data_IF_118678530281
#
_entry.id   IF_118678530281
#
_cell.length_a   1.000
_cell.length_b   1.000
_cell.length_c   1.000
_cell.angle_alpha   90.00
_cell.angle_beta   90.00
_cell.angle_gamma   90.00
#
_symmetry.space_group_name_H-M   'P 1'
#
loop_
_entity.id
_entity.type
_entity.pdbx_description
1 polymer ?
#
# COMPACT_ATOMS: atom_id res chain seq x y z
N UNK A 1 26.63 -17.18 -38.52
CA UNK A 1 25.52 -17.47 -38.84
C UNK A 1 24.39 -17.39 -37.34
N UNK A 2 23.61 -18.61 -37.36
CA UNK A 2 22.84 -18.16 -35.86
C UNK A 2 23.56 -17.41 -34.29
N UNK A 3 24.97 -17.79 -34.19
CA UNK A 3 25.59 -17.09 -33.18
C UNK A 3 25.78 -15.48 -33.23
N UNK A 4 25.82 -14.74 -34.42
CA UNK A 4 25.77 -13.70 -34.79
C UNK A 4 24.41 -12.80 -34.29
N UNK A 5 23.13 -13.79 -34.80
CA UNK A 5 21.92 -12.59 -34.93
C UNK A 5 21.46 -12.71 -33.35
N UNK A 6 22.08 -13.88 -32.45
CA UNK A 6 21.65 -13.81 -30.73
C UNK A 6 22.51 -12.74 -30.32
N UNK A 7 23.39 -12.02 -30.77
CA UNK A 7 23.42 -10.73 -30.36
C UNK A 7 22.80 -9.75 -30.81
N UNK A 8 22.33 -9.56 -31.91
CA UNK A 8 21.74 -8.40 -32.17
C UNK A 8 20.32 -7.98 -31.36
N UNK A 9 20.92 -6.38 -30.84
CA UNK A 9 19.85 -5.74 -29.82
C UNK A 9 18.20 -6.01 -30.70
N UNK A 10 18.26 -6.30 -32.25
CA UNK A 10 17.03 -5.59 -32.99
C UNK A 10 16.34 -7.35 -32.76
N UNK A 11 17.02 -8.49 -32.16
CA UNK A 11 16.17 -9.69 -32.11
C UNK A 11 15.92 -9.86 -30.83
N UNK A 12 16.58 -9.42 -29.79
CA UNK A 12 16.09 -9.78 -28.59
C UNK A 12 14.85 -8.22 -28.51
N UNK A 13 14.80 -6.94 -28.87
CA UNK A 13 13.47 -6.13 -28.74
C UNK A 13 12.30 -6.57 -29.53
N UNK A 14 13.05 -7.52 -30.71
CA UNK A 14 11.09 -7.89 -31.40
C UNK A 14 10.90 -9.03 -30.45
N UNK A 15 11.75 -9.92 -29.98
CA UNK A 15 11.63 -11.45 -29.36
C UNK A 15 10.90 -10.82 -28.02
N UNK A 16 11.18 -9.95 -27.20
CA UNK A 16 10.75 -9.08 -26.08
C UNK A 16 9.13 -8.65 -26.09
N UNK A 17 8.85 -7.93 -27.83
CA UNK A 17 7.54 -7.64 -27.79
C UNK A 17 6.77 -8.95 -28.44
N UNK A 18 7.04 -9.98 -28.74
CA UNK A 18 6.00 -11.01 -29.02
C UNK A 18 5.87 -11.58 -27.75
N UNK A 19 7.10 -11.84 -26.57
CA UNK A 19 6.83 -12.51 -25.58
C UNK A 19 5.50 -11.03 -24.95
N UNK A 20 6.06 -9.97 -24.71
CA UNK A 20 5.09 -8.81 -23.94
C UNK A 20 3.56 -9.03 -24.93
N UNK A 21 3.01 -9.58 -26.28
CA UNK A 21 1.74 -9.60 -26.37
C UNK A 21 1.06 -11.26 -26.17
N UNK A 22 2.21 -11.77 -26.13
CA UNK A 22 1.65 -13.48 -25.59
C UNK A 22 1.23 -13.49 -23.89
N UNK A 23 2.18 -12.56 -23.17
CA UNK A 23 1.35 -11.98 -21.93
C UNK A 23 0.26 -11.95 -21.43
N UNK A 24 0.21 -10.22 -22.42
CA UNK A 24 -1.00 -9.43 -22.74
C UNK A 24 -2.38 -10.37 -22.75
N UNK A 25 -2.22 -11.20 -23.98
CA UNK A 25 -3.03 -12.07 -24.62
C UNK A 25 -3.60 -13.01 -23.92
N UNK A 26 -2.80 -13.79 -23.16
CA UNK A 26 -2.86 -14.80 -21.99
C UNK A 26 -3.66 -14.24 -20.80
N UNK A 27 -3.11 -12.98 -20.35
CA UNK A 27 -3.68 -12.11 -19.36
C UNK A 27 -5.28 -11.61 -19.39
N UNK A 28 -5.45 -10.92 -21.16
CA UNK A 28 -6.79 -10.41 -21.52
C UNK A 28 -7.51 -12.23 -21.31
N UNK A 29 -7.14 -13.08 -21.93
CA UNK A 29 -7.82 -14.60 -21.53
C UNK A 29 -8.43 -14.91 -20.30
N UNK A 30 -7.16 -14.62 -19.25
CA UNK A 30 -7.42 -14.87 -17.84
C UNK A 30 -8.89 -14.50 -17.28
N UNK A 31 -8.78 -12.71 -17.38
CA UNK A 31 -9.55 -11.27 -16.66
C UNK A 31 -10.70 -11.84 -16.93
N UNK A 32 -11.17 -12.69 -18.57
CA UNK A 32 -12.11 -12.31 -19.31
C UNK A 32 -13.12 -13.04 -18.14
N UNK A 33 -13.18 -14.30 -18.01
CA UNK A 33 -13.82 -15.09 -16.26
C UNK A 33 -14.60 -13.61 -15.35
N UNK A 34 -13.04 -12.73 -14.96
CA UNK A 34 -13.81 -12.19 -13.71
C UNK A 34 -14.41 -10.99 -13.84
N UNK A 35 -14.25 -10.53 -15.41
CA UNK A 35 -15.20 -9.26 -16.11
C UNK A 35 -16.54 -9.87 -15.51
N UNK A 36 -16.57 -11.34 -16.13
CA UNK A 36 -17.91 -11.79 -16.57
C UNK A 36 -18.56 -11.96 -14.54
N UNK A 37 -18.17 -12.23 -14.02
CA UNK A 37 -18.30 -12.63 -12.95
C UNK A 37 -18.57 -11.13 -11.79
N UNK A 38 -17.84 -10.16 -12.54
CA UNK A 38 -17.76 -9.21 -12.03
C UNK A 38 -19.13 -8.12 -12.08
N UNK A 39 -19.41 -8.27 -13.66
CA UNK A 39 -20.65 -7.96 -14.24
C UNK A 39 -22.19 -8.58 -13.63
N UNK A 40 -22.13 -9.74 -13.30
CA UNK A 40 -23.33 -10.57 -12.82
C UNK A 40 -23.27 -10.05 -11.32
N UNK A 41 -22.22 -9.81 -9.81
CA UNK A 41 -22.72 -9.13 -9.11
C UNK A 41 -22.84 -8.04 -8.81
N UNK A 42 -22.31 -7.16 -9.94
CA UNK A 42 -23.09 -5.64 -9.93
C UNK A 42 -24.52 -6.34 -10.58
N UNK A 43 -24.84 -6.73 -11.67
CA UNK A 43 -25.99 -6.81 -12.08
C UNK A 43 -26.82 -7.18 -10.84
N UNK A 44 -26.68 -8.31 -10.19
CA UNK A 44 -27.50 -8.86 -9.13
C UNK A 44 -27.81 -7.67 -7.90
N UNK A 45 -27.05 -6.51 -7.65
CA UNK A 45 -26.79 -5.15 -7.03
C UNK A 45 -27.87 -4.24 -7.47
N UNK A 46 -27.76 -4.09 -8.78
CA UNK A 46 -28.84 -3.22 -9.22
C UNK A 46 -29.73 -3.32 -9.55
N UNK A 47 -29.97 -4.55 -9.33
CA UNK A 47 -31.71 -5.47 -9.39
C UNK A 47 -32.35 -5.34 -7.82
N UNK A 48 -31.42 -5.11 -6.95
CA UNK A 48 -31.94 -5.01 -5.36
C UNK A 48 -32.89 -4.13 -5.33
N UNK A 49 -33.92 -3.80 -4.55
CA UNK A 49 -34.93 -2.58 -4.38
C UNK A 49 -34.53 -1.75 -3.30
N UNK A 50 -33.52 -2.13 -2.66
CA UNK A 50 -32.75 -1.58 -1.78
C UNK A 50 -31.37 -0.70 -2.10
N UNK A 51 -31.31 -0.77 -3.61
CA UNK A 51 -30.67 -0.16 -4.02
C UNK A 51 -30.38 1.55 -4.67
N UNK A 52 -29.53 2.46 -3.74
CA UNK A 52 -30.15 3.86 -3.77
C UNK A 52 -29.13 4.23 -5.23
N UNK A 53 -29.32 5.23 -5.06
CA UNK A 53 -28.48 6.07 -6.26
C UNK A 53 -26.65 5.94 -5.88
N UNK A 54 -26.32 6.22 -4.79
CA UNK A 54 -25.09 6.12 -4.21
C UNK A 54 -24.62 4.33 -4.38
N UNK A 55 -25.25 3.65 -4.22
CA UNK A 55 -24.97 2.31 -4.03
C UNK A 55 -24.72 1.84 -5.56
N UNK A 56 -25.31 2.75 -7.33
CA UNK A 56 -24.96 2.31 -8.36
C UNK A 56 -23.80 3.04 -8.96
N UNK A 57 -23.48 4.31 -8.07
CA UNK A 57 -21.70 5.09 -8.61
C UNK A 57 -21.33 4.40 -7.78
N UNK A 58 -21.05 3.88 -6.58
CA UNK A 58 -19.37 2.82 -6.00
C UNK A 58 -19.45 2.14 -7.19
N UNK A 59 -20.91 1.16 -7.97
CA UNK A 59 -20.59 -0.21 -8.47
C UNK A 59 -20.08 0.29 -9.92
N UNK A 60 -20.80 1.22 -10.27
CA UNK A 60 -19.72 1.68 -11.40
C UNK A 60 -18.55 2.07 -11.76
N UNK A 61 -18.26 2.82 -10.28
CA UNK A 61 -16.97 3.03 -10.02
C UNK A 61 -15.95 1.86 -10.00
N UNK A 62 -16.29 0.64 -9.22
CA UNK A 62 -15.45 -0.46 -9.38
C UNK A 62 -14.87 -1.30 -11.20
N UNK A 63 -16.73 -0.91 -11.36
CA UNK A 63 -16.62 -1.56 -13.11
C UNK A 63 -15.63 -0.95 -13.87
N UNK A 64 -15.49 0.26 -13.56
CA UNK A 64 -14.48 1.42 -14.60
C UNK A 64 -13.02 1.06 -13.84
N UNK A 65 -12.90 0.73 -13.02
CA UNK A 65 -11.30 0.64 -11.71
C UNK A 65 -11.22 -0.30 -12.69
N UNK A 66 -11.88 -1.38 -13.05
CA UNK A 66 -11.59 -3.05 -13.18
C UNK A 66 -11.25 -3.06 -14.93
N UNK A 67 -11.88 -1.85 -15.42
CA UNK A 67 -10.57 -1.72 -16.80
C UNK A 67 -9.50 -1.22 -17.38
N UNK A 68 -8.80 -0.28 -16.03
CA UNK A 68 -7.53 -0.53 -16.03
C UNK A 68 -6.56 1.24 -16.02
N UNK A 69 -7.59 2.23 -15.89
CA UNK A 69 -7.28 3.17 -16.29
C UNK A 69 -6.05 3.60 -14.81
N UNK A 70 -6.29 3.08 -13.43
CA UNK A 70 -6.28 3.86 -12.26
C UNK A 70 -4.89 3.46 -12.14
N UNK A 71 -4.57 2.40 -12.57
CA UNK A 71 -3.29 1.25 -12.82
C UNK A 71 -2.01 2.25 -13.38
N UNK A 72 -2.67 2.75 -14.38
CA UNK A 72 -1.72 3.90 -15.06
C UNK A 72 -1.02 5.03 -14.50
N UNK A 73 -2.54 5.54 -13.87
CA UNK A 73 -1.51 6.66 -12.78
C UNK A 73 -0.73 6.31 -11.65
N UNK A 74 -1.10 4.95 -11.18
CA UNK A 74 -0.51 4.59 -10.42
C UNK A 74 0.89 4.02 -10.40
N UNK A 75 1.46 3.59 -11.84
CA UNK A 75 2.44 3.24 -12.15
C UNK A 75 3.12 4.51 -12.82
N UNK A 76 2.86 5.75 -13.25
CA UNK A 76 3.52 6.73 -13.25
C UNK A 76 4.06 7.18 -12.09
N UNK A 77 3.27 7.29 -10.70
CA UNK A 77 3.86 7.55 -9.42
C UNK A 77 4.84 6.42 -9.12
N UNK A 78 4.86 5.44 -9.21
CA UNK A 78 5.72 4.03 -8.17
C UNK A 78 6.94 4.82 -8.60
N UNK A 79 7.48 5.41 -8.99
CA UNK A 79 8.96 5.84 -9.23
C UNK A 79 9.29 6.70 -8.31
N UNK A 80 8.29 7.62 -7.15
CA UNK A 80 8.45 8.51 -6.41
C UNK A 80 7.76 8.00 -5.36
N UNK A 81 6.96 6.72 -4.98
CA UNK A 81 6.82 6.58 -3.97
C UNK A 81 8.01 5.77 -2.61
N UNK A 82 9.54 5.84 -2.90
CA UNK A 82 10.37 5.51 -2.59
C UNK A 82 10.76 6.33 -1.17
N UNK A 83 11.06 7.82 -2.31
CA UNK A 83 11.12 8.56 -2.39
C UNK A 83 10.03 9.70 -0.97
N UNK A 84 8.95 9.30 -1.24
CA UNK A 84 7.55 9.71 0.28
C UNK A 84 7.98 8.98 0.96
N UNK A 85 7.93 7.77 1.04
CA UNK A 85 8.68 6.73 2.09
C UNK A 85 9.58 7.36 3.03
N UNK A 86 10.77 7.40 2.45
CA UNK A 86 11.73 8.35 2.99
C UNK A 86 11.37 9.47 3.61
N UNK A 87 10.61 10.31 3.03
CA UNK A 87 10.34 11.09 3.56
C UNK A 87 9.06 11.58 4.69
N UNK A 88 8.20 10.48 4.80
CA UNK A 88 7.05 10.53 5.87
C UNK A 88 7.76 9.33 6.83
N UNK A 89 8.82 8.70 6.71
CA UNK A 89 9.39 7.95 7.86
C UNK A 89 10.23 9.08 8.85
N UNK A 90 11.58 9.73 7.55
CA UNK A 90 11.92 10.69 8.85
C UNK A 90 11.20 12.00 9.28
N UNK A 91 9.44 12.64 9.06
CA UNK A 91 9.05 12.91 9.85
C UNK A 91 8.59 12.54 10.90
N UNK A 92 8.19 11.43 10.50
CA UNK A 92 7.59 10.55 12.16
C UNK A 92 9.02 9.99 12.87
N UNK A 93 10.11 10.35 12.68
CA UNK A 93 11.23 10.18 12.99
C UNK A 93 11.26 11.70 14.34
N UNK A 94 11.08 12.56 13.38
CA UNK A 94 10.95 13.86 13.99
C UNK A 94 10.33 14.09 14.63
N UNK A 95 8.89 14.14 14.77
CA UNK A 95 7.71 14.03 15.45
C UNK A 95 7.89 12.92 16.72
N UNK A 96 8.18 13.30 18.06
CA UNK A 96 8.01 12.59 19.19
C UNK A 96 7.05 11.80 18.93
N UNK A 97 6.23 11.60 18.16
CA UNK A 97 5.08 10.64 18.54
C UNK A 97 4.93 8.98 18.59
N UNK A 98 4.64 8.65 20.24
CA UNK A 98 5.14 7.05 20.61
C UNK A 98 4.12 6.65 19.59
N UNK A 99 4.49 5.19 18.90
CA UNK A 99 3.88 4.56 18.10
C UNK A 99 2.35 4.22 18.69
N UNK A 100 1.75 4.76 18.47
CA UNK A 100 0.49 3.98 19.04
C UNK A 100 0.25 2.71 18.35
N UNK A 101 0.46 1.48 19.21
CA UNK A 101 0.05 -0.04 18.47
C UNK A 101 -1.27 0.50 18.45
N UNK A 102 -1.71 0.69 17.31
CA UNK A 102 -2.96 0.53 16.35
C UNK A 102 -3.53 -0.89 16.61
N UNK A 103 -4.92 -1.20 17.05
CA UNK A 103 -5.42 -2.43 16.90
C UNK A 103 -5.41 -2.74 15.39
N UNK A 104 -5.45 -4.12 14.65
CA UNK A 104 -6.27 -4.39 13.75
C UNK A 104 -7.59 -4.26 13.39
N UNK A 105 -8.09 -3.95 14.75
CA UNK A 105 -9.70 -3.69 14.22
C UNK A 105 -9.90 -1.98 13.83
N UNK A 106 -8.95 -1.23 14.30
CA UNK A 106 -8.69 0.16 14.17
C UNK A 106 -8.03 0.45 12.63
N UNK A 107 -7.27 -0.24 12.58
CA UNK A 107 -6.74 0.19 11.19
C UNK A 107 -7.51 -0.33 10.51
N UNK A 108 -8.44 -1.76 10.38
CA UNK A 108 -9.61 -2.05 9.32
C UNK A 108 -10.53 -0.84 9.47
N UNK A 109 -11.37 -0.62 10.58
CA UNK A 109 -12.23 0.68 10.51
C UNK A 109 -11.52 1.91 9.46
N UNK A 110 -10.38 2.37 9.99
CA UNK A 110 -9.77 3.39 9.05
C UNK A 110 -9.80 3.33 8.08
N UNK A 111 -9.43 1.70 7.52
CA UNK A 111 -9.13 1.67 5.94
C UNK A 111 -10.43 1.94 4.94
N UNK A 112 -11.57 1.24 5.91
CA UNK A 112 -13.02 1.31 5.08
C UNK A 112 -13.38 2.82 5.24
N UNK A 113 -13.23 3.78 6.21
CA UNK A 113 -13.40 5.14 6.42
C UNK A 113 -12.86 5.74 4.73
N UNK A 114 -11.70 5.54 4.68
CA UNK A 114 -10.54 6.07 3.14
C UNK A 114 -11.68 5.70 2.10
N UNK A 115 -11.51 4.53 1.82
CA UNK A 115 -12.55 3.84 0.85
C UNK A 115 -13.06 4.26 0.48
N UNK A 116 -14.28 5.20 1.84
CA UNK A 116 -15.66 5.66 1.49
C UNK A 116 -15.27 6.75 0.99
N UNK A 117 -14.31 7.67 1.51
CA UNK A 117 -13.70 8.95 1.37
C UNK A 117 -13.25 9.20 -0.23
N UNK A 118 -12.67 8.31 -0.52
CA UNK A 118 -11.62 7.90 -1.96
C UNK A 118 -13.33 7.62 -2.99
N UNK A 119 -14.45 6.37 -2.86
CA UNK A 119 -15.20 6.74 -3.61
C UNK A 119 -16.01 7.65 -3.83
N UNK A 120 -16.24 8.77 -2.17
CA UNK A 120 -17.37 10.31 -2.40
C UNK A 120 -16.39 11.15 -3.16
N UNK A 121 -14.66 10.95 -3.23
CA UNK A 121 -14.33 12.18 -3.85
C UNK A 121 -14.45 11.22 -5.35
N UNK A 122 -14.13 10.48 -6.15
CA UNK A 122 -14.63 10.29 -7.16
C UNK A 122 -15.44 9.89 -7.94
N UNK A 123 -16.94 9.79 -7.22
CA UNK A 123 -18.01 9.59 -7.77
C UNK A 123 -18.94 10.77 -7.17
N UNK A 124 -18.61 11.86 -6.30
CA UNK A 124 -19.27 12.85 -6.13
C UNK A 124 -20.53 12.44 -5.17
N UNK A 125 -20.22 11.73 -4.88
CA UNK A 125 -21.85 11.26 -4.19
C UNK A 125 -21.14 11.12 -2.14
N UNK A 126 -21.98 11.19 -1.21
CA UNK A 126 -21.83 10.72 0.24
C UNK A 126 -21.83 9.15 0.36
N UNK A 127 -21.24 8.24 0.31
CA UNK A 127 -20.95 6.56 0.68
C UNK A 127 -21.87 6.32 1.96
N UNK A 128 -21.73 7.85 2.56
CA UNK A 128 -22.61 7.26 4.23
C UNK A 128 -24.12 7.05 3.97
N UNK A 129 -24.47 7.14 2.76
CA UNK A 129 -26.05 7.31 2.26
C UNK A 129 -26.22 5.68 1.81
N UNK A 130 -25.19 5.31 1.47
CA UNK A 130 -24.92 3.76 0.53
C UNK A 130 -25.92 2.89 1.24
N UNK A 131 -26.82 2.28 1.06
CA UNK A 131 -27.69 1.43 2.08
C UNK A 131 -26.92 -0.45 1.55
N UNK A 132 -26.45 -0.64 0.59
CA UNK A 132 -25.95 -1.84 0.38
C UNK A 132 -23.82 -2.07 0.81
N UNK A 133 -23.42 -0.84 1.58
CA UNK A 133 -22.49 -0.77 2.16
C UNK A 133 -22.00 -1.52 2.31
N UNK A 134 -22.20 -2.60 3.37
CA UNK A 134 -21.83 -3.35 4.29
C UNK A 134 -22.32 -4.65 3.73
N UNK A 135 -22.86 -5.10 2.61
CA UNK A 135 -22.98 -5.94 1.77
C UNK A 135 -22.00 -7.10 1.57
N UNK A 136 -21.63 -8.09 1.74
CA UNK A 136 -20.50 -9.30 1.56
C UNK A 136 -20.34 -8.82 -0.10
N UNK A 137 -21.17 -8.89 -0.83
CA UNK A 137 -21.05 -8.74 -2.19
C UNK A 137 -20.51 -7.63 -2.58
N UNK A 138 -20.03 -6.21 -2.12
CA UNK A 138 -19.68 -5.72 -2.70
C UNK A 138 -18.37 -5.46 -1.98
N UNK A 139 -17.78 -6.59 -0.80
CA UNK A 139 -16.53 -6.76 -0.98
C UNK A 139 -16.00 -8.17 -2.03
N UNK A 140 -16.36 -8.59 -2.53
CA UNK A 140 -16.10 -9.29 -3.22
C UNK A 140 -16.15 -8.74 -4.84
N UNK A 141 -17.01 -7.72 -5.28
CA UNK A 141 -16.85 -6.90 -6.34
C UNK A 141 -15.13 -5.95 -6.31
N UNK A 142 -15.47 -5.10 -4.97
CA UNK A 142 -13.64 -4.61 -5.16
C UNK A 142 -12.40 -5.83 -5.24
N UNK A 143 -12.66 -6.90 -4.41
CA UNK A 143 -11.76 -7.77 -4.56
C UNK A 143 -11.67 -8.26 -6.22
N UNK A 144 -12.66 -8.10 -6.84
CA UNK A 144 -12.88 -9.20 -8.17
C UNK A 144 -12.03 -7.68 -9.02
N UNK A 145 -12.45 -6.09 -9.10
CA UNK A 145 -12.05 -5.48 -9.43
C UNK A 145 -11.01 -4.91 -9.65
N UNK A 146 -10.27 -5.17 -8.30
CA UNK A 146 -8.56 -4.80 -8.56
C UNK A 146 -8.00 -6.21 -8.64
N UNK A 147 -8.03 -7.51 -8.61
CA UNK A 147 -7.55 -8.43 -9.26
C UNK A 147 -7.98 -8.35 -11.09
N UNK A 148 -8.94 -8.04 -11.56
CA UNK A 148 -8.77 -7.79 -12.93
C UNK A 148 -8.61 -7.12 -13.34
N UNK A 149 -7.89 -5.92 -12.83
CA UNK A 149 -7.15 -4.42 -13.62
C UNK A 149 -5.72 -5.23 -12.97
N UNK A 150 -5.35 -5.61 -12.04
CA UNK A 150 -3.87 -6.28 -12.14
C UNK A 150 -3.46 -7.22 -12.84
N UNK A 151 -4.67 -8.03 -13.30
CA UNK A 151 -4.03 -9.22 -14.34
C UNK A 151 -4.31 -8.39 -15.78
N UNK A 152 -5.17 -7.19 -16.28
CA UNK A 152 -4.91 -7.23 -17.41
C UNK A 152 -4.32 -6.11 -17.35
N UNK A 153 -3.09 -5.98 -16.98
CA UNK A 153 -2.13 -4.94 -16.80
C UNK A 153 -0.82 -6.08 -16.14
N UNK A 154 -0.08 -6.67 -16.74
CA UNK A 154 1.31 -7.71 -15.69
C UNK A 154 2.39 -6.74 -15.83
N UNK A 155 2.20 -6.14 -16.94
CA UNK A 155 3.60 -5.37 -16.91
C UNK A 155 3.61 -3.78 -16.36
N UNK A 156 2.75 -3.53 -16.28
CA UNK A 156 2.63 -2.04 -14.66
C UNK A 156 2.17 -2.81 -13.61
N UNK A 157 1.72 -3.78 -13.24
CA UNK A 157 2.03 -4.59 -12.11
C UNK A 157 3.38 -5.13 -11.82
N UNK A 158 4.25 -5.58 -12.87
CA UNK A 158 5.45 -6.21 -12.65
C UNK A 158 6.31 -4.44 -12.36
N UNK A 159 6.07 -3.48 -12.67
CA UNK A 159 6.41 -2.43 -12.92
C UNK A 159 6.34 -1.54 -11.50
N UNK A 160 5.13 -1.40 -10.72
CA UNK A 160 5.11 -1.34 -9.67
C UNK A 160 5.61 -2.13 -8.43
N UNK A 161 5.29 -3.54 -8.59
CA UNK A 161 6.28 -4.15 -8.20
C UNK A 161 7.76 -4.17 -7.86
N UNK A 162 8.51 -3.61 -9.16
CA UNK A 162 9.70 -3.62 -8.96
C UNK A 162 10.27 -2.38 -8.31
N UNK A 163 9.42 -1.17 -8.34
CA UNK A 163 9.61 0.22 -7.82
C UNK A 163 9.05 -0.27 -5.91
N UNK A 164 7.90 -0.48 -5.59
CA UNK A 164 7.26 -1.00 -4.63
C UNK A 164 8.36 -1.95 -3.56
N UNK A 165 8.68 -3.21 -4.00
CA UNK A 165 9.67 -3.67 -3.13
C UNK A 165 10.77 -3.49 -2.72
N UNK A 166 11.75 -1.96 -2.96
CA UNK A 166 12.89 -1.27 -2.56
C UNK A 166 12.48 -0.57 -1.52
N UNK A 167 11.15 -0.03 -1.98
CA UNK A 167 10.29 1.06 -1.30
C UNK A 167 10.22 0.66 0.38
N UNK A 168 9.99 -0.44 0.29
CA UNK A 168 9.08 -1.20 1.63
C UNK A 168 10.64 -1.81 2.44
N UNK A 169 11.95 -2.20 1.73
CA UNK A 169 12.73 -2.54 1.85
C UNK A 169 13.72 -1.38 2.78
N UNK A 170 13.08 -0.19 1.88
CA UNK A 170 14.05 0.96 2.44
C UNK A 170 13.49 1.57 3.71
N UNK A 171 12.01 1.36 3.94
CA UNK A 171 11.17 1.74 5.02
C UNK A 171 11.86 0.45 6.16
N UNK A 172 12.06 -0.45 6.07
CA UNK A 172 11.99 -1.94 7.01
C UNK A 172 13.59 -1.37 7.70
N UNK A 173 14.75 -1.11 6.63
CA UNK A 173 15.68 -0.39 6.96
C UNK A 173 15.89 0.72 7.81
N UNK A 174 15.45 1.72 7.10
CA UNK A 174 15.39 3.29 8.32
C UNK A 174 14.25 2.61 9.49
N UNK A 175 13.27 2.14 9.83
CA UNK A 175 12.61 1.67 10.95
C UNK A 175 13.37 0.87 11.45
N UNK A 176 14.73 -0.22 11.15
CA UNK A 176 15.05 -0.85 11.99
C UNK A 176 16.31 -0.29 12.55
N UNK A 177 17.05 1.03 11.78
CA UNK A 177 18.14 1.52 12.14
C UNK A 177 17.46 2.66 13.03
N UNK A 178 16.23 3.54 13.15
CA UNK A 178 15.60 4.28 14.34
C UNK A 178 15.51 3.43 15.17
N UNK A 179 15.21 2.17 15.15
CA UNK A 179 14.34 1.39 16.25
C UNK A 179 16.04 1.15 17.33
N UNK A 180 17.07 0.83 17.08
CA UNK A 180 18.06 0.67 17.41
C UNK A 180 19.06 1.81 17.81
N UNK A 181 19.20 2.82 16.96
CA UNK A 181 19.55 4.26 17.69
C UNK A 181 18.79 4.42 18.89
N UNK A 182 17.08 4.70 18.71
CA UNK A 182 16.42 4.99 20.13
C UNK A 182 16.54 4.14 20.95
N UNK A 183 16.99 2.96 20.75
CA UNK A 183 17.30 1.72 22.33
C UNK A 183 18.81 2.23 22.75
N UNK A 184 19.80 2.67 21.68
CA UNK A 184 20.67 2.89 21.94
C UNK A 184 20.94 4.37 23.09
N UNK A 185 20.64 5.87 22.45
CA UNK A 185 19.92 7.02 23.02
C UNK A 185 19.46 6.44 25.13
N UNK A 186 18.31 5.57 24.75
CA UNK A 186 17.83 5.31 25.80
C UNK A 186 18.69 4.49 27.05
N UNK A 187 19.70 4.19 26.44
CA UNK A 187 20.21 2.94 26.73
C UNK A 187 21.13 3.99 28.16
N UNK A 188 22.22 4.61 26.80
CA UNK A 188 23.33 5.94 27.19
C UNK A 188 22.25 6.82 28.49
N UNK A 189 21.13 6.78 28.23
CA UNK A 189 20.56 8.04 29.04
C UNK A 189 20.56 7.12 30.52
N UNK A 190 20.29 6.25 30.52
CA UNK A 190 19.98 5.36 31.39
C UNK A 190 21.20 4.96 31.77
N UNK A 191 22.22 4.71 31.61
CA UNK A 191 24.06 4.72 32.13
C UNK A 191 24.65 5.94 32.86
N UNK A 192 24.06 7.20 32.09
CA UNK A 192 24.58 8.25 32.53
C UNK A 192 23.26 8.88 33.90
N UNK A 193 22.31 8.35 34.17
CA UNK A 193 21.54 8.23 35.43
C UNK A 193 21.98 7.49 36.58
N UNK A 194 22.20 6.62 36.41
CA UNK A 194 23.29 5.76 37.12
C UNK A 194 24.39 6.06 37.72
N UNK A 195 24.92 6.27 36.84
CA UNK A 195 26.58 7.06 36.84
C UNK A 195 26.48 8.59 37.51
N UNK A 196 25.03 9.33 37.77
CA UNK A 196 25.01 10.53 38.35
C UNK A 196 24.53 9.86 40.03
N UNK A 197 23.72 9.08 40.13
CA UNK A 197 23.52 8.48 41.34
C UNK A 197 24.79 7.78 42.35
N UNK A 198 25.68 7.22 41.55
CA UNK A 198 26.85 6.88 41.91
C UNK A 198 28.14 7.99 42.85
N UNK A 199 27.55 9.24 41.64
CA UNK A 199 28.51 10.43 42.04
C UNK A 199 28.01 10.96 43.22
N UNK A 200 26.82 11.09 43.31
CA UNK A 200 26.31 11.61 44.32
C UNK A 200 26.10 10.93 45.63
N UNK A 201 26.01 9.53 45.61
CA UNK A 201 25.77 8.62 47.19
C UNK A 201 27.52 8.93 47.77
N UNK A 202 28.15 8.74 46.32
CA UNK A 202 30.15 9.18 47.32
C UNK A 202 30.41 10.19 47.47
N UNK A 203 29.66 11.32 46.98
CA UNK A 203 29.55 12.49 47.58
C UNK A 203 28.90 12.81 49.12
N UNK A 204 27.80 12.04 49.41
CA UNK A 204 26.86 12.18 50.69
C UNK A 204 27.95 11.44 51.82
N UNK A 205 28.99 9.74 51.17
CA UNK A 205 29.75 9.51 52.36
C UNK A 205 30.91 10.26 52.62
N UNK A 206 31.36 11.08 51.84
CA UNK A 206 32.45 11.94 52.07
C UNK A 206 32.44 12.65 53.11
N UNK A 207 31.02 13.18 53.06
CA UNK A 207 30.66 14.32 54.12
C UNK A 207 30.32 14.06 55.64
N UNK A 208 29.79 12.33 55.71
CA UNK A 208 29.56 11.66 56.66
C UNK A 208 31.23 11.84 57.52
N UNK A 209 32.28 11.49 56.79
CA UNK A 209 33.28 11.85 57.93
C UNK A 209 34.58 12.80 57.99
N UNK A 210 33.12 14.11 57.98
CA UNK A 210 33.93 15.31 58.26
C UNK A 210 33.22 15.87 59.20
N UNK A 211 32.44 15.03 60.04
CA UNK A 211 31.51 15.47 61.27
C UNK A 211 31.90 15.09 62.44
#
# INVERSE_FOLDING_TARGET
MIKEILYEPGFWAISGLLACGIVNLASALATRWKYAELREIARSLMEDARATKQDRAWMRAYLREAQGSDLWVIAACAPILPLLAAVFTLQDALKKNPSKKESMREFRAHTADMERRMLSLSTGHDMKEAALWDDPRRRRMADLSSTAEFRSHPFLAAWIIAWGLPSLLLLFIIGSFMSVAGYSVRRLVALYRVQLQWKQAAIFSRGIHTV
#
